data_IF_831490865084
#
_entry.id   IF_831490865084
#
_cell.length_a   1.000
_cell.length_b   1.000
_cell.length_c   1.000
_cell.angle_alpha   90.00
_cell.angle_beta   90.00
_cell.angle_gamma   90.00
#
_symmetry.space_group_name_H-M   'P 1'
#
loop_
_entity.id
_entity.type
_entity.pdbx_description
1 polymer ?
#
# COMPACT_ATOMS: atom_id res chain seq x y z
N UNK A 1 22.16 -5.46 23.04
CA UNK A 1 21.13 -4.30 22.47
C UNK A 1 21.64 -3.91 21.02
N UNK A 2 20.88 -4.54 19.76
CA UNK A 2 21.01 -4.22 18.63
C UNK A 2 20.24 -2.82 18.33
N UNK A 3 20.72 -1.87 18.55
CA UNK A 3 19.90 -0.46 17.58
C UNK A 3 20.02 -0.50 16.13
N UNK A 4 18.91 -1.41 15.56
CA UNK A 4 18.87 -0.75 14.47
C UNK A 4 18.72 0.48 14.23
N UNK A 5 19.76 1.19 13.46
CA UNK A 5 19.41 2.62 13.86
C UNK A 5 18.71 2.66 12.12
N UNK A 6 17.28 2.72 12.40
CA UNK A 6 16.54 3.59 11.62
C UNK A 6 16.93 4.96 10.75
N UNK A 7 18.18 5.34 10.65
CA UNK A 7 18.61 6.68 10.24
C UNK A 7 17.78 7.51 9.29
N UNK A 8 16.91 8.13 9.47
CA UNK A 8 16.98 9.12 8.48
C UNK A 8 17.84 9.05 6.81
N UNK A 9 18.18 7.79 6.87
CA UNK A 9 18.62 7.59 5.72
C UNK A 9 18.81 8.24 4.26
N UNK A 10 17.05 8.73 3.68
CA UNK A 10 17.28 9.43 2.59
C UNK A 10 17.54 10.94 2.65
N UNK A 11 17.72 11.87 3.97
CA UNK A 11 17.81 13.22 3.84
C UNK A 11 19.47 12.87 3.79
N UNK A 12 20.12 12.24 3.93
CA UNK A 12 21.78 12.37 3.56
C UNK A 12 21.76 11.42 2.12
N UNK A 13 21.52 10.96 2.16
CA UNK A 13 21.16 10.15 0.15
C UNK A 13 20.63 10.89 -1.15
N UNK A 14 19.60 11.73 -0.61
CA UNK A 14 19.05 12.64 -1.87
C UNK A 14 19.80 13.99 -1.74
N UNK A 15 20.89 13.94 -1.88
CA UNK A 15 21.51 15.14 -2.55
C UNK A 15 20.71 15.79 -3.79
N UNK A 16 20.12 16.76 -3.93
CA UNK A 16 19.59 16.73 -5.03
C UNK A 16 18.70 15.46 -5.74
N UNK A 17 17.48 15.71 -4.91
CA UNK A 17 16.37 14.97 -5.72
C UNK A 17 16.13 15.07 -7.02
N UNK A 18 15.86 13.44 -8.04
CA UNK A 18 15.29 13.40 -8.52
C UNK A 18 14.12 12.69 -8.90
N UNK A 19 12.87 13.05 -9.78
CA UNK A 19 11.74 11.91 -9.71
C UNK A 19 12.01 10.59 -9.65
N UNK A 20 12.74 9.81 -10.06
CA UNK A 20 13.50 8.36 -10.41
C UNK A 20 13.71 8.37 -8.47
N UNK A 21 14.83 8.92 -7.80
CA UNK A 21 15.30 8.49 -6.48
C UNK A 21 13.94 8.52 -5.60
N UNK A 22 13.06 10.04 -5.71
CA UNK A 22 12.41 10.08 -4.99
C UNK A 22 11.13 9.05 -5.07
N UNK A 23 10.78 8.23 -6.04
CA UNK A 23 10.03 7.01 -6.31
C UNK A 23 10.28 5.42 -5.95
N UNK A 24 12.19 5.76 -6.10
CA UNK A 24 12.49 4.56 -5.67
C UNK A 24 12.26 4.20 -4.35
N UNK A 25 12.48 5.54 -3.33
CA UNK A 25 12.93 5.50 -2.42
C UNK A 25 11.57 5.59 -1.44
N UNK A 26 10.44 6.11 -2.21
CA UNK A 26 8.77 5.69 -1.92
C UNK A 26 8.59 4.37 -1.78
N UNK A 27 8.60 3.83 -2.94
CA UNK A 27 8.60 2.38 -2.85
C UNK A 27 9.39 1.36 -1.97
N UNK A 28 10.56 1.76 -1.24
CA UNK A 28 11.70 1.46 -0.63
C UNK A 28 10.77 1.31 0.75
N UNK A 29 10.24 2.61 1.25
CA UNK A 29 9.37 2.44 2.21
C UNK A 29 8.01 2.11 2.63
N UNK A 30 7.34 1.79 1.46
CA UNK A 30 5.63 1.51 1.56
C UNK A 30 5.27 0.58 0.81
N UNK A 31 6.97 -0.34 0.14
CA UNK A 31 6.52 -2.16 -0.07
C UNK A 31 6.01 -3.36 0.70
N UNK A 32 6.16 -2.56 1.69
CA UNK A 32 6.00 -3.97 2.65
C UNK A 32 4.77 -3.36 3.51
N UNK A 33 3.89 -2.50 3.45
CA UNK A 33 3.38 -1.65 4.53
C UNK A 33 4.44 -0.84 5.25
N UNK A 34 3.48 -0.10 6.17
CA UNK A 34 3.71 0.98 7.11
C UNK A 34 3.70 0.05 8.37
N UNK A 35 4.73 0.54 9.72
CA UNK A 35 4.35 0.55 10.94
C UNK A 35 3.94 1.32 11.64
N UNK A 36 2.56 1.13 12.10
CA UNK A 36 2.17 2.05 12.93
C UNK A 36 1.88 1.66 14.34
N UNK A 37 2.51 0.88 14.33
CA UNK A 37 2.79 0.61 16.30
C UNK A 37 2.69 1.61 17.18
N UNK A 38 2.43 1.89 18.22
CA UNK A 38 3.31 2.48 19.22
C UNK A 38 4.69 1.88 19.94
N UNK A 39 5.36 3.09 19.67
CA UNK A 39 6.78 3.07 19.78
C UNK A 39 7.37 2.11 20.95
N UNK A 40 6.99 1.63 21.73
CA UNK A 40 7.29 1.33 22.99
C UNK A 40 6.99 -0.25 23.36
N UNK A 41 6.62 -1.08 22.20
CA UNK A 41 6.12 -2.93 22.48
C UNK A 41 7.63 -3.80 22.67
N UNK A 42 8.37 -3.48 23.51
CA UNK A 42 9.58 -4.21 23.24
C UNK A 42 9.81 -5.33 22.91
N UNK A 43 8.79 -5.98 22.76
CA UNK A 43 8.61 -7.69 22.09
C UNK A 43 8.55 -7.89 20.78
N UNK A 44 8.94 -7.78 19.51
CA UNK A 44 9.21 -8.55 18.74
C UNK A 44 10.75 -8.58 18.60
N UNK A 45 11.33 -9.49 19.13
CA UNK A 45 12.64 -10.44 18.14
C UNK A 45 11.89 -11.01 17.43
N UNK A 46 11.50 -10.35 15.87
CA UNK A 46 11.42 -11.05 14.60
C UNK A 46 12.77 -11.44 14.58
N UNK A 47 12.48 -13.15 14.11
CA UNK A 47 13.59 -13.80 13.11
C UNK A 47 13.70 -12.90 12.20
N UNK A 48 14.89 -12.44 10.95
CA UNK A 48 15.35 -12.42 10.39
C UNK A 48 14.70 -13.00 9.08
N UNK A 49 13.04 -12.13 8.95
CA UNK A 49 12.58 -12.28 7.60
C UNK A 49 12.35 -11.14 6.80
N UNK A 50 12.82 -11.10 6.19
CA UNK A 50 13.34 -10.36 5.03
C UNK A 50 12.17 -9.08 4.75
N UNK A 51 11.24 -8.69 5.61
CA UNK A 51 9.61 -7.96 5.43
C UNK A 51 9.91 -7.08 6.62
N UNK A 52 10.57 -6.11 6.69
CA UNK A 52 10.63 -4.91 7.17
C UNK A 52 10.01 -4.07 6.56
N UNK A 53 8.72 -3.80 8.01
CA UNK A 53 7.87 -2.56 7.67
C UNK A 53 9.14 -1.20 8.26
N UNK A 54 8.33 0.00 7.77
CA UNK A 54 9.55 1.28 8.27
C UNK A 54 8.51 1.80 8.92
N UNK A 55 8.88 2.33 10.33
CA UNK A 55 7.94 3.21 11.36
C UNK A 55 6.97 4.26 10.95
N UNK A 56 5.63 4.35 10.89
CA UNK A 56 4.96 5.66 9.87
C UNK A 56 5.39 6.46 10.31
N UNK A 57 5.99 7.11 11.64
CA UNK A 57 6.72 8.67 11.77
C UNK A 57 7.54 8.85 10.74
N UNK A 58 8.38 8.05 10.29
CA UNK A 58 9.66 7.70 9.59
C UNK A 58 9.00 8.10 7.71
N UNK A 59 8.26 7.31 7.55
CA UNK A 59 7.44 7.30 6.20
C UNK A 59 6.47 8.95 6.14
N UNK A 60 6.13 9.16 6.95
CA UNK A 60 5.38 10.98 7.21
C UNK A 60 6.39 12.02 7.17
N UNK A 61 7.85 11.75 7.90
CA UNK A 61 8.71 12.75 7.27
C UNK A 61 9.20 12.51 5.94
N UNK A 62 9.42 11.59 5.08
CA UNK A 62 9.52 11.69 3.87
C UNK A 62 8.88 11.95 3.01
N UNK A 63 7.48 12.05 2.99
CA UNK A 63 6.40 12.28 2.84
C UNK A 63 6.30 13.92 2.79
N UNK A 64 6.06 14.67 4.16
CA UNK A 64 6.66 15.83 4.09
C UNK A 64 7.37 16.61 3.31
N UNK A 65 8.51 15.86 3.38
CA UNK A 65 9.67 16.41 2.72
C UNK A 65 9.51 16.60 1.11
N UNK A 66 9.24 15.10 0.41
CA UNK A 66 9.21 15.01 -0.80
C UNK A 66 7.81 14.77 -1.43
N UNK A 67 6.84 15.25 -0.82
CA UNK A 67 5.53 15.32 -1.53
C UNK A 67 4.79 16.63 -1.29
N UNK A 68 4.03 17.62 -2.18
CA UNK A 68 3.61 18.74 -2.03
C UNK A 68 2.45 18.84 -0.75
N UNK A 69 2.73 19.74 -0.02
CA UNK A 69 1.90 20.09 1.33
C UNK A 69 0.39 19.55 0.60
N UNK A 70 -0.59 19.78 -0.34
CA UNK A 70 -1.47 19.43 -0.89
C UNK A 70 -1.38 18.39 -1.83
N UNK A 71 -0.36 17.43 -1.72
CA UNK A 71 -0.12 16.44 -2.96
C UNK A 71 -1.98 15.59 -2.55
N UNK A 72 -1.77 15.67 -4.55
CA UNK A 72 -3.15 14.60 -4.65
C UNK A 72 -2.58 12.95 -4.56
N UNK A 73 -3.93 11.94 -4.07
CA UNK A 73 -3.60 10.78 -3.85
C UNK A 73 -5.02 10.03 -3.71
N UNK A 74 -5.45 9.19 -4.21
CA UNK A 74 -6.54 8.33 -3.90
C UNK A 74 -6.95 8.32 -2.44
N UNK A 75 -6.11 8.58 -1.96
CA UNK A 75 -6.84 8.71 -0.27
C UNK A 75 -7.43 10.07 0.57
N UNK A 76 -7.04 11.18 -0.74
CA UNK A 76 -7.87 12.13 -0.79
C UNK A 76 -6.64 13.30 -1.21
N UNK A 77 -6.31 14.44 -0.46
CA UNK A 77 -5.54 16.19 -0.85
C UNK A 77 -4.70 15.87 -0.13
N UNK A 78 -3.28 15.91 0.01
CA UNK A 78 -2.41 16.36 1.68
C UNK A 78 -1.65 14.88 1.84
N UNK A 79 -0.69 15.05 2.57
CA UNK A 79 0.07 14.56 2.91
C UNK A 79 -0.69 13.47 4.22
N UNK A 80 -1.46 14.04 5.41
CA UNK A 80 -1.63 13.10 6.17
C UNK A 80 -2.89 12.29 5.79
N UNK A 81 -3.29 12.55 4.46
CA UNK A 81 -4.44 11.66 3.93
C UNK A 81 -3.66 10.72 3.60
N UNK A 82 -2.70 10.64 2.06
CA UNK A 82 -1.86 9.32 1.82
C UNK A 82 -1.27 8.98 3.02
N UNK A 83 -0.53 9.70 4.09
CA UNK A 83 -0.39 8.61 5.32
C UNK A 83 -1.23 7.55 6.11
N UNK A 84 -2.48 8.28 5.89
CA UNK A 84 -3.02 7.55 6.51
C UNK A 84 -4.22 6.53 5.63
N UNK A 85 -3.79 6.79 4.37
CA UNK A 85 -4.52 5.36 3.19
C UNK A 85 -2.95 4.29 3.70
N UNK A 86 -1.87 4.60 3.47
CA UNK A 86 -0.67 3.47 3.86
C UNK A 86 -1.35 2.81 5.12
N UNK A 87 -1.75 3.47 5.86
CA UNK A 87 -1.81 2.94 7.24
C UNK A 87 -3.09 2.11 7.18
N UNK A 88 -4.33 2.14 6.56
CA UNK A 88 -5.18 1.18 6.15
C UNK A 88 -4.67 0.03 5.41
N UNK A 89 -4.46 0.38 4.54
CA UNK A 89 -3.39 -0.30 3.36
C UNK A 89 -2.99 -1.90 4.66
N UNK A 90 -2.07 -1.10 5.39
CA UNK A 90 -0.88 -1.83 6.19
C UNK A 90 -1.87 -2.63 7.15
N UNK A 91 -2.79 -2.02 7.86
CA UNK A 91 -4.05 -2.67 8.57
C UNK A 91 -4.99 -4.51 7.70
N UNK A 92 -5.15 -3.75 6.68
CA UNK A 92 -5.84 -4.71 5.60
C UNK A 92 -5.06 -5.80 5.14
N UNK A 93 -3.85 -5.38 4.91
CA UNK A 93 -3.23 -6.52 5.05
C UNK A 93 -1.78 -6.82 5.39
N UNK A 94 -1.63 -7.18 6.39
CA UNK A 94 -0.10 -6.90 7.25
C UNK A 94 0.80 -7.48 6.15
N UNK A 95 0.97 -8.53 5.53
CA UNK A 95 1.96 -9.47 5.10
C UNK A 95 2.23 -8.73 3.34
N UNK A 96 1.51 -7.21 3.12
CA UNK A 96 1.52 -6.44 2.38
C UNK A 96 2.79 -7.04 1.29
N UNK A 97 3.20 -7.10 0.26
CA UNK A 97 4.39 -6.86 -0.70
C UNK A 97 4.45 -6.56 -1.82
N UNK A 98 4.54 -5.28 -1.90
CA UNK A 98 4.50 -4.68 -3.77
C UNK A 98 6.01 -4.53 -4.30
N UNK A 99 6.37 -5.18 -5.08
CA UNK A 99 7.76 -5.25 -6.41
C UNK A 99 7.20 -4.36 -7.41
N UNK A 100 8.40 -3.80 -7.40
CA UNK A 100 8.65 -2.92 -8.66
C UNK A 100 8.89 -4.23 -10.04
N UNK A 101 8.39 -3.78 -10.91
CA UNK A 101 8.45 -4.59 -12.41
C UNK A 101 9.34 -3.93 -13.54
N UNK A 102 9.23 -2.57 -13.46
CA UNK A 102 9.53 -1.42 -14.58
C UNK A 102 9.13 -0.38 -13.58
N UNK A 103 10.14 0.56 -14.05
CA UNK A 103 10.07 2.43 -13.92
C UNK A 103 10.04 2.71 -15.21
N UNK A 104 9.19 3.74 -15.75
CA UNK A 104 9.80 4.45 -17.05
C UNK A 104 8.83 5.85 -16.57
N UNK A 105 9.48 6.51 -17.74
CA UNK A 105 8.93 7.87 -18.00
C UNK A 105 7.50 7.99 -19.02
N UNK A 106 6.68 8.60 -18.21
CA UNK A 106 5.51 8.57 -18.87
C UNK A 106 5.25 9.67 -19.81
N UNK A 107 4.17 9.82 -20.70
CA UNK A 107 4.12 10.41 -22.09
C UNK A 107 3.59 11.59 -21.40
N UNK A 108 3.32 12.41 -20.00
CA UNK A 108 3.45 13.76 -19.57
C UNK A 108 4.98 14.19 -18.95
N UNK A 109 6.22 13.85 -19.40
CA UNK A 109 6.62 13.48 -17.96
C UNK A 109 6.75 13.05 -16.14
N UNK A 110 5.32 12.01 -16.40
CA UNK A 110 5.74 11.80 -15.30
C UNK A 110 6.22 10.51 -14.84
N UNK A 111 6.55 10.03 -13.51
CA UNK A 111 7.35 8.59 -13.43
C UNK A 111 6.20 7.42 -13.55
N UNK A 112 5.97 6.14 -13.98
CA UNK A 112 5.09 5.17 -14.45
C UNK A 112 6.20 4.47 -13.65
N UNK A 113 4.98 3.42 -12.63
CA UNK A 113 6.01 2.87 -11.66
C UNK A 113 4.81 1.48 -12.03
N UNK A 114 5.29 0.34 -13.19
CA UNK A 114 4.44 -1.20 -13.07
C UNK A 114 5.35 -1.70 -11.84
N UNK A 115 4.00 -2.10 -10.98
CA UNK A 115 4.26 -3.25 -9.92
C UNK A 115 3.47 -4.29 -9.77
N UNK A 116 3.85 -5.61 -9.06
CA UNK A 116 2.97 -6.58 -8.71
C UNK A 116 3.13 -6.54 -6.99
N UNK A 117 1.75 -6.88 -6.70
CA UNK A 117 1.61 -6.79 -5.02
C UNK A 117 0.80 -8.36 -4.74
N UNK A 118 1.79 -8.54 -3.75
CA UNK A 118 1.29 -9.54 -2.89
C UNK A 118 -0.24 -9.48 -2.17
N UNK A 119 -0.85 -10.09 -2.32
CA UNK A 119 -2.38 -9.65 -1.15
C UNK A 119 -2.62 -11.44 -0.35
N UNK A 120 -2.90 -11.03 0.91
CA UNK A 120 -3.29 -12.10 1.43
C UNK A 120 -4.52 -11.87 2.17
N UNK A 121 -5.69 -12.82 2.19
CA UNK A 121 -6.65 -12.63 2.62
C UNK A 121 -6.80 -13.23 4.05
N UNK A 122 -6.18 -12.69 5.20
CA UNK A 122 -6.13 -12.89 6.53
C UNK A 122 -7.36 -12.85 7.35
N UNK A 123 -7.38 -13.40 8.41
CA UNK A 123 -8.31 -12.55 9.53
C UNK A 123 -8.48 -10.78 9.39
N UNK A 124 -7.46 -10.40 9.48
CA UNK A 124 -7.17 -9.07 9.66
C UNK A 124 -7.58 -8.52 8.23
N UNK A 125 -7.37 -8.94 6.97
CA UNK A 125 -8.05 -8.54 5.74
C UNK A 125 -9.65 -8.42 5.89
N UNK A 126 -10.26 -10.09 6.38
CA UNK A 126 -11.76 -10.12 6.10
C UNK A 126 -12.32 -9.11 7.36
N UNK A 127 -12.03 -8.87 8.77
CA UNK A 127 -11.82 -7.82 9.33
C UNK A 127 -12.07 -6.28 9.35
N UNK A 128 -11.20 -6.24 8.39
CA UNK A 128 -10.97 -4.70 7.65
C UNK A 128 -11.46 -4.11 6.79
N UNK A 129 -11.57 -5.14 5.87
CA UNK A 129 -11.62 -4.71 4.12
C UNK A 129 -13.32 -5.34 4.35
N UNK A 130 -13.72 -6.39 5.04
CA UNK A 130 -15.09 -7.31 4.38
C UNK A 130 -15.79 -7.78 5.59
N UNK A 131 -15.95 -6.73 6.75
CA UNK A 131 -16.32 -7.16 7.96
C UNK A 131 -17.78 -7.85 7.76
N UNK A 132 -18.27 -7.91 6.66
CA UNK A 132 -19.54 -8.51 6.75
C UNK A 132 -19.70 -9.74 6.07
N UNK A 133 -18.48 -10.30 5.80
CA UNK A 133 -18.48 -11.88 5.02
C UNK A 133 -18.33 -12.68 6.33
N UNK A 134 -17.68 -11.86 7.90
CA UNK A 134 -17.50 -12.96 8.85
C UNK A 134 -18.64 -13.16 9.90
N UNK A 135 -19.85 -12.45 9.24
CA UNK A 135 -21.10 -12.82 10.30
C UNK A 135 -21.62 -13.57 9.81
N UNK A 136 -21.77 -14.51 8.93
CA UNK A 136 -22.44 -15.73 8.33
C UNK A 136 -21.83 -16.87 8.51
N UNK A 137 -22.15 -16.94 9.70
CA UNK A 137 -21.56 -18.80 10.21
C UNK A 137 -21.98 -19.57 9.68
N UNK A 138 -22.69 -19.37 8.42
CA UNK A 138 -22.95 -20.48 7.58
C UNK A 138 -21.83 -20.52 5.95
N UNK A 139 -21.04 -20.98 5.99
CA UNK A 139 -19.96 -21.24 5.16
C UNK A 139 -20.15 -20.27 4.11
N UNK A 140 -19.40 -18.92 3.72
CA UNK A 140 -19.32 -18.15 2.94
C UNK A 140 -18.79 -18.70 1.66
N UNK A 141 -18.88 -19.20 0.43
CA UNK A 141 -18.38 -20.04 -0.20
C UNK A 141 -16.98 -19.45 -0.62
N UNK A 142 -16.94 -17.93 -0.57
CA UNK A 142 -16.42 -16.74 -0.89
C UNK A 142 -15.04 -16.41 0.13
N UNK A 143 -15.87 -16.65 1.31
CA UNK A 143 -14.41 -16.72 2.73
C UNK A 143 -13.92 -18.11 2.60
N UNK A 144 -14.22 -19.15 2.59
CA UNK A 144 -13.32 -20.45 2.37
C UNK A 144 -12.35 -20.76 1.12
N UNK A 145 -12.83 -19.67 0.20
CA UNK A 145 -11.84 -19.83 -0.74
C UNK A 145 -11.18 -19.14 -0.63
N UNK A 146 -11.45 -18.16 0.00
CA UNK A 146 -10.32 -16.44 0.24
C UNK A 146 -9.54 -17.30 1.39
N UNK A 147 -9.76 -17.43 2.54
CA UNK A 147 -9.25 -17.50 3.40
C UNK A 147 -7.87 -18.16 3.41
N UNK A 148 -6.78 -17.44 4.29
CA UNK A 148 -5.24 -17.67 3.95
C UNK A 148 -4.74 -17.94 2.38
N UNK A 149 -5.73 -17.80 1.39
CA UNK A 149 -5.10 -17.66 -0.68
C UNK A 149 -4.26 -16.10 -0.36
N UNK A 150 -3.40 -16.59 -0.88
CA UNK A 150 -2.39 -15.03 -1.63
C UNK A 150 -3.04 -15.01 -3.02
N UNK A 151 -3.06 -14.07 -3.49
CA UNK A 151 -3.68 -13.21 -4.71
C UNK A 151 -2.22 -12.19 -5.33
N UNK A 152 -1.74 -12.14 -6.02
CA UNK A 152 -1.17 -11.61 -7.19
C UNK A 152 -1.95 -10.81 -8.14
N UNK A 153 -1.63 -8.93 -7.67
CA UNK A 153 -2.55 -7.96 -8.38
C UNK A 153 -1.30 -7.16 -9.29
N UNK A 154 -1.85 -7.07 -10.54
CA UNK A 154 -0.98 -5.74 -10.88
C UNK A 154 -1.19 -4.71 -10.77
N UNK A 155 -0.41 -3.37 -10.48
CA UNK A 155 -0.91 -2.14 -9.70
C UNK A 155 0.23 -1.20 -11.00
N UNK A 156 -0.10 0.15 -11.45
CA UNK A 156 0.54 1.00 -12.08
C UNK A 156 0.42 2.29 -11.09
N UNK A 157 1.10 2.93 -10.85
CA UNK A 157 1.25 3.83 -10.32
C UNK A 157 1.45 5.37 -11.15
N UNK A 158 1.62 6.63 -11.01
CA UNK A 158 1.53 7.70 -11.49
C UNK A 158 2.11 8.70 -10.92
N UNK A 159 3.49 9.07 -10.86
CA UNK A 159 4.05 10.26 -9.65
C UNK A 159 4.36 11.42 -10.69
N UNK A 160 3.45 12.34 -10.59
CA UNK A 160 3.42 13.83 -11.40
C UNK A 160 4.64 14.41 -10.65
N UNK A 161 5.36 15.38 -11.02
CA UNK A 161 6.36 15.91 -10.05
C UNK A 161 6.27 17.65 -10.63
N UNK A 162 6.33 18.08 -9.88
CA UNK A 162 6.51 19.93 -9.99
C UNK A 162 7.84 20.12 -9.57
N UNK A 163 8.42 20.46 -10.81
CA UNK A 163 9.55 20.63 -11.29
C UNK A 163 10.09 22.14 -10.53
N UNK A 164 9.17 23.02 -10.07
CA UNK A 164 9.41 24.59 -9.47
C UNK A 164 9.82 24.25 -7.99
N UNK A 165 9.10 23.58 -7.56
CA UNK A 165 9.04 22.95 -5.66
C UNK A 165 9.97 21.65 -5.88
N UNK A 166 10.42 20.91 -6.87
CA UNK A 166 11.45 19.81 -6.44
C UNK A 166 10.42 18.59 -5.48
N UNK A 167 9.18 18.58 -6.13
CA UNK A 167 8.15 17.52 -5.36
C UNK A 167 7.22 16.96 -5.95
N UNK A 168 6.80 15.72 -5.53
CA UNK A 168 6.04 15.34 -6.15
C UNK A 168 4.51 15.71 -5.60
N UNK A 169 3.76 16.16 -7.24
CA UNK A 169 2.23 17.19 -6.85
C UNK A 169 0.94 16.01 -6.85
N UNK A 170 1.09 14.80 -7.75
CA UNK A 170 -0.10 13.81 -7.54
C UNK A 170 0.63 12.56 -7.77
N UNK A 171 -0.07 11.67 -7.04
CA UNK A 171 0.19 10.47 -6.83
C UNK A 171 -1.22 9.23 -7.13
N UNK A 172 -0.80 8.71 -8.25
CA UNK A 172 -2.32 7.92 -8.83
C UNK A 172 -1.67 6.39 -8.59
N UNK A 173 -2.85 5.83 -8.34
CA UNK A 173 -2.55 3.63 -8.36
C UNK A 173 -3.71 3.57 -9.23
N UNK A 174 -3.54 2.83 -9.73
CA UNK A 174 -4.16 1.63 -10.48
C UNK A 174 -3.91 0.22 -10.53
N UNK A 175 -5.38 -0.41 -9.49
CA UNK A 175 -4.68 -1.78 -9.42
C UNK A 175 -6.37 -2.42 -10.28
N UNK A 176 -5.87 -3.74 -10.09
CA UNK A 176 -7.13 -4.62 -10.73
C UNK A 176 -7.13 -5.64 -10.12
N UNK A 177 -8.07 -5.90 -8.78
CA UNK A 177 -7.96 -6.88 -8.22
C UNK A 177 -9.49 -8.15 -8.85
N UNK A 178 -9.91 -7.84 -10.24
CA UNK A 178 -11.37 -8.08 -10.48
C UNK A 178 -10.52 -10.14 -11.66
N UNK A 179 -9.49 -9.71 -11.85
CA UNK A 179 -9.07 -10.89 -12.58
C UNK A 179 -8.17 -12.16 -11.43
N UNK A 180 -7.53 -11.60 -10.32
CA UNK A 180 -7.08 -12.30 -9.53
C UNK A 180 -7.98 -13.10 -8.87
N UNK A 181 -9.18 -12.42 -8.57
CA UNK A 181 -10.14 -13.02 -7.58
C UNK A 181 -11.26 -13.86 -8.01
N UNK A 182 -11.59 -13.36 -9.93
CA UNK A 182 -12.50 -14.25 -10.17
C UNK A 182 -11.57 -15.63 -10.39
N UNK A 183 -10.50 -15.72 -10.73
CA UNK A 183 -9.39 -16.98 -10.74
C UNK A 183 -9.75 -17.68 -9.51
N UNK A 184 -9.89 -17.07 -8.63
CA UNK A 184 -10.02 -18.04 -6.81
C UNK A 184 -11.22 -18.12 -6.88
N UNK A 185 -12.48 -17.20 -6.87
CA UNK A 185 -13.94 -17.72 -6.74
C UNK A 185 -13.81 -18.22 -7.71
N UNK A 186 -13.95 -18.37 -8.83
CA UNK A 186 -14.27 -18.86 -10.74
C UNK A 186 -16.04 -18.22 -10.57
N UNK A 187 -16.04 -17.19 -10.27
CA UNK A 187 -17.53 -16.73 -10.77
C UNK A 187 -17.47 -15.14 -10.57
N UNK A 188 -17.73 -14.17 -11.09
CA UNK A 188 -17.22 -12.71 -11.40
C UNK A 188 -18.65 -12.17 -10.44
N UNK A 189 -20.08 -13.17 -9.84
CA UNK A 189 -21.19 -12.82 -9.25
C UNK A 189 -20.67 -12.99 -7.95
N UNK A 190 -19.61 -13.88 -7.30
CA UNK A 190 -18.91 -13.74 -6.13
C UNK A 190 -17.73 -13.24 -5.71
N UNK A 191 -17.17 -12.40 -7.23
CA UNK A 191 -16.46 -11.21 -7.00
C UNK A 191 -17.20 -9.73 -6.47
N UNK A 192 -18.67 -9.50 -7.06
CA UNK A 192 -19.10 -8.77 -7.10
C UNK A 192 -19.72 -8.67 -5.51
N UNK A 193 -20.48 -9.99 -4.87
CA UNK A 193 -21.17 -9.99 -3.97
C UNK A 193 -19.81 -9.62 -2.89
N UNK A 194 -18.33 -10.15 -2.90
CA UNK A 194 -17.16 -9.89 -2.04
C UNK A 194 -17.19 -8.20 -1.95
N UNK A 195 -17.82 -7.36 -2.87
CA UNK A 195 -17.84 -5.75 -2.57
C UNK A 195 -18.69 -5.23 -2.70
N UNK A 196 -19.86 -6.20 -2.44
CA UNK A 196 -21.31 -5.61 -1.94
C UNK A 196 -21.44 -4.19 -0.43
N UNK A 197 -20.70 -4.88 0.48
CA UNK A 197 -20.50 -3.91 1.20
C UNK A 197 -18.99 -4.22 2.31
N UNK A 198 -18.13 -3.81 1.15
CA UNK A 198 -16.40 -4.14 1.65
C UNK A 198 -16.31 -2.36 2.37
N UNK A 199 -15.31 -2.12 2.51
CA UNK A 199 -14.72 -1.08 2.71
C UNK A 199 -13.76 -0.87 1.77
N UNK A 200 -13.34 -1.74 0.77
CA UNK A 200 -12.49 -1.55 -0.14
C UNK A 200 -13.10 -1.45 -1.31
N UNK A 201 -12.68 -0.45 -2.53
CA UNK A 201 -13.16 -1.20 -4.10
C UNK A 201 -12.64 -2.25 -4.73
N UNK A 202 -13.21 -2.42 -5.94
CA UNK A 202 -12.34 -3.51 -6.74
C UNK A 202 -10.83 -2.90 -7.10
N UNK A 203 -10.39 -1.56 -7.00
CA UNK A 203 -9.98 -0.65 -7.36
C UNK A 203 -8.35 -0.44 -6.30
N UNK A 204 -8.84 -1.44 -5.48
CA UNK A 204 -7.77 -1.35 -3.81
C UNK A 204 -7.85 0.04 -2.87
N UNK A 205 -8.96 0.92 -3.69
CA UNK A 205 -9.34 2.11 -2.94
C UNK A 205 -9.96 1.49 -1.24
N UNK A 206 -9.11 2.13 -0.43
CA UNK A 206 -10.22 2.07 1.13
C UNK A 206 -11.19 2.91 1.43
N UNK A 207 -12.53 2.73 1.20
CA UNK A 207 -13.71 3.67 1.23
C UNK A 207 -13.93 3.78 2.94
N UNK A 208 -14.14 4.91 3.27
CA UNK A 208 -14.03 5.39 5.00
C UNK A 208 -15.65 5.60 4.96
N UNK A 209 -16.05 3.99 5.85
CA UNK A 209 -16.69 4.22 6.46
C UNK A 209 -17.55 5.45 7.36
#
# INVERSE_FOLDING_TARGET
MCHIRISNRWSSIMVNPTPWSVVAEYYRLVSRGVDDSPPTSPDRCSNPTNHVKYPVSVVQRFFQTMLMPDVTSVGGVGVEAHVTEWKNISAIYPDFDMRIVRIEEGPSGEVVVASKTILTFSEDTFRNAYPHMLDNSNKNVITAKLWGQKIEVATVAHFVWNNTMGRIAEIMFQVDMIPPLVQVLGSLELVANLFSYAFLTPEGHVVVA
#
